data_IF_034927784931
#
_entry.id   IF_034927784931
#
_cell.length_a   1.000
_cell.length_b   1.000
_cell.length_c   1.000
_cell.angle_alpha   90.00
_cell.angle_beta   90.00
_cell.angle_gamma   90.00
#
_symmetry.space_group_name_H-M   'P 1'
#
loop_
_entity.id
_entity.type
_entity.pdbx_description
1 polymer ?
#
# COMPACT_ATOMS: atom_id res chain seq x y z
N UNK A 1 1.07 17.11 0.73
CA UNK A 1 -0.21 16.79 0.29
C UNK A 1 -1.10 16.03 1.22
N UNK A 2 -0.94 14.84 1.69
CA UNK A 2 -1.79 14.45 2.26
C UNK A 2 -1.88 14.38 3.58
N UNK A 3 -0.74 15.08 4.19
CA UNK A 3 -0.88 15.02 5.84
C UNK A 3 -1.44 16.81 5.88
N UNK A 4 -1.25 17.98 5.12
CA UNK A 4 -2.08 19.16 4.73
C UNK A 4 -3.55 19.02 4.55
N UNK A 5 -3.70 17.78 4.15
CA UNK A 5 -5.38 17.11 3.98
C UNK A 5 -6.26 16.61 5.04
N UNK A 6 -5.04 16.25 5.94
CA UNK A 6 -5.86 15.73 7.23
C UNK A 6 -5.76 14.55 7.24
N UNK A 7 -5.16 13.20 6.80
CA UNK A 7 -4.43 12.15 6.62
C UNK A 7 -4.06 11.71 7.97
N UNK A 8 -4.18 10.89 8.30
CA UNK A 8 -3.79 9.77 9.61
C UNK A 8 -2.91 9.51 9.45
N UNK A 9 -2.24 8.56 8.12
CA UNK A 9 -1.00 8.48 7.78
C UNK A 9 -0.72 8.38 6.49
N UNK A 10 0.62 7.76 6.17
CA UNK A 10 1.41 7.98 4.59
C UNK A 10 1.65 6.49 4.32
N UNK A 11 1.17 6.25 3.37
CA UNK A 11 1.97 4.88 2.98
C UNK A 11 2.84 5.83 1.60
N UNK A 12 4.10 5.57 2.15
CA UNK A 12 4.98 6.24 1.57
C UNK A 12 5.52 5.49 -0.01
N UNK A 13 5.65 5.28 -1.22
CA UNK A 13 6.06 4.57 -2.08
C UNK A 13 6.82 5.49 -3.35
N UNK A 14 7.35 4.90 -4.44
CA UNK A 14 7.92 5.24 -6.05
C UNK A 14 7.10 4.57 -6.89
N UNK A 15 6.99 5.16 -8.04
CA UNK A 15 6.75 4.56 -9.16
C UNK A 15 4.85 3.63 -9.04
N UNK A 16 4.16 4.57 -8.23
CA UNK A 16 2.85 4.57 -7.99
C UNK A 16 2.01 3.74 -9.33
N UNK A 17 2.43 4.20 -10.62
CA UNK A 17 2.19 3.75 -11.81
C UNK A 17 1.88 1.85 -11.97
N UNK A 18 2.98 1.45 -11.54
CA UNK A 18 3.30 -0.03 -11.63
C UNK A 18 2.57 -0.69 -10.11
N UNK A 19 1.95 0.29 -9.24
CA UNK A 19 1.21 -0.09 -8.12
C UNK A 19 2.50 -0.11 -6.71
N UNK A 20 3.29 0.51 -7.34
CA UNK A 20 4.43 1.09 -6.12
C UNK A 20 5.98 0.34 -5.76
N UNK A 21 6.82 0.93 -5.58
CA UNK A 21 8.10 0.24 -5.66
C UNK A 21 8.69 0.99 -4.01
N UNK A 22 9.83 -0.02 -3.68
CA UNK A 22 10.17 0.50 -2.56
C UNK A 22 11.03 2.30 -3.27
N UNK A 23 10.84 3.43 -2.06
CA UNK A 23 11.44 4.74 -2.19
C UNK A 23 12.98 4.64 -2.27
N UNK A 24 13.39 5.72 -2.60
CA UNK A 24 15.26 5.78 -2.70
C UNK A 24 15.41 6.06 -1.44
N UNK A 25 16.44 6.01 -0.61
CA UNK A 25 16.91 6.72 0.28
C UNK A 25 17.07 8.14 0.23
N UNK A 26 17.36 8.79 -0.70
CA UNK A 26 17.09 10.27 -0.52
C UNK A 26 15.42 10.64 -0.55
N UNK A 27 14.77 9.58 -0.84
CA UNK A 27 13.41 10.06 -0.74
C UNK A 27 12.98 9.56 0.84
N UNK A 28 13.04 8.86 1.30
CA UNK A 28 13.20 8.04 2.38
C UNK A 28 13.55 9.28 3.84
N UNK A 29 14.86 10.05 3.57
CA UNK A 29 15.31 10.60 4.38
C UNK A 29 14.49 12.13 4.35
N UNK A 30 14.10 12.59 2.91
CA UNK A 30 13.50 14.26 2.76
C UNK A 30 12.18 14.15 3.66
N UNK A 31 11.22 12.85 3.42
CA UNK A 31 9.78 12.31 3.70
C UNK A 31 9.69 12.90 5.06
N UNK A 32 10.99 11.84 5.78
CA UNK A 32 11.24 11.94 7.31
C UNK A 32 11.13 13.14 7.93
N UNK A 33 12.17 14.14 7.54
CA UNK A 33 12.26 15.49 7.84
C UNK A 33 11.36 16.67 7.84
N UNK A 34 10.12 15.62 6.71
CA UNK A 34 9.28 16.90 6.56
C UNK A 34 7.63 16.77 7.10
N UNK A 35 7.68 15.16 7.25
CA UNK A 35 5.79 14.68 7.86
C UNK A 35 5.97 14.13 8.94
N UNK A 36 4.98 14.90 9.90
CA UNK A 36 4.97 14.78 11.10
C UNK A 36 3.78 13.21 11.35
N UNK A 37 3.37 12.94 10.44
CA UNK A 37 1.96 11.89 10.61
C UNK A 37 2.84 10.68 10.51
N UNK A 38 2.19 9.51 11.11
CA UNK A 38 2.78 7.87 10.73
C UNK A 38 2.80 7.86 9.03
N UNK A 39 4.42 7.50 8.98
CA UNK A 39 4.64 6.87 7.59
C UNK A 39 5.09 4.98 7.95
N UNK A 40 4.13 4.45 6.73
CA UNK A 40 4.66 3.55 6.37
C UNK A 40 4.93 3.61 4.96
N UNK A 41 6.41 2.67 5.12
CA UNK A 41 6.99 2.56 3.77
C UNK A 41 6.68 0.93 2.74
N UNK A 42 6.35 1.21 1.07
CA UNK A 42 6.55 0.38 1.04
C UNK A 42 7.85 -0.59 0.97
N UNK A 43 7.74 -1.27 1.17
CA UNK A 43 8.98 -2.64 0.58
C UNK A 43 8.79 -3.69 -0.35
N UNK A 44 8.96 -3.43 -1.60
CA UNK A 44 8.56 -4.25 -2.79
C UNK A 44 9.69 -4.05 -3.95
N UNK A 45 10.38 -4.74 -4.11
CA UNK A 45 11.68 -4.39 -5.14
C UNK A 45 11.65 -4.10 -6.62
N UNK A 46 10.69 -4.89 -6.85
CA UNK A 46 10.14 -4.24 -8.33
C UNK A 46 8.76 -4.18 -8.92
N UNK A 47 8.06 -4.09 -9.68
CA UNK A 47 6.66 -4.61 -10.69
C UNK A 47 6.59 -6.04 -10.56
N UNK A 48 5.02 -6.28 -11.26
CA UNK A 48 5.41 -7.64 -11.37
C UNK A 48 4.63 -8.57 -10.04
N UNK A 49 4.78 -9.57 -10.22
CA UNK A 49 4.23 -10.64 -9.32
C UNK A 49 4.53 -10.38 -7.56
N UNK A 50 4.41 -10.71 -6.51
CA UNK A 50 4.79 -11.55 -5.06
C UNK A 50 5.87 -12.32 -4.71
N UNK A 51 6.22 -12.85 -5.81
CA UNK A 51 7.16 -14.04 -5.53
C UNK A 51 8.48 -13.64 -6.01
N UNK A 52 9.27 -13.49 -4.78
CA UNK A 52 10.85 -13.30 -4.74
C UNK A 52 11.75 -13.86 -4.71
N UNK A 53 12.74 -14.15 -5.99
CA UNK A 53 14.18 -15.00 -5.33
C UNK A 53 15.02 -14.80 -4.35
N UNK A 54 15.79 -15.27 -3.92
CA UNK A 54 16.80 -14.66 -2.83
C UNK A 54 17.39 -13.85 -2.33
N UNK A 55 17.86 -12.78 -4.05
CA UNK A 55 18.70 -11.74 -3.76
C UNK A 55 17.58 -10.68 -3.53
N UNK A 56 16.02 -10.59 -4.08
CA UNK A 56 15.12 -9.81 -4.30
C UNK A 56 14.90 -9.38 -2.50
N UNK A 57 14.65 -10.97 -2.37
CA UNK A 57 14.28 -10.95 -0.73
C UNK A 57 15.17 -10.68 0.17
N UNK A 58 16.91 -10.58 0.25
CA UNK A 58 17.66 -10.50 0.81
C UNK A 58 17.85 -8.73 0.87
N UNK A 59 17.43 -7.88 -0.39
CA UNK A 59 17.17 -6.52 -0.75
C UNK A 59 15.88 -5.56 0.31
N UNK A 60 14.75 -6.99 0.21
CA UNK A 60 13.94 -6.36 1.24
C UNK A 60 14.04 -6.26 2.52
N UNK A 61 15.01 -6.89 2.99
CA UNK A 61 15.05 -7.10 4.56
C UNK A 61 16.50 -6.22 4.41
N UNK A 62 17.08 -5.64 3.77
CA UNK A 62 17.45 -4.16 4.09
C UNK A 62 17.14 -3.00 3.97
N UNK A 63 16.38 -3.01 2.98
CA UNK A 63 15.25 -1.93 3.04
C UNK A 63 14.58 -1.81 4.03
N UNK A 64 14.08 -2.53 4.75
CA UNK A 64 13.21 -2.64 6.30
C UNK A 64 14.28 -2.82 7.40
N UNK A 65 15.51 -2.91 7.21
CA UNK A 65 16.50 -2.75 8.48
C UNK A 65 17.15 -1.15 8.17
N UNK A 66 16.78 -0.80 7.05
CA UNK A 66 17.00 1.35 6.91
C UNK A 66 15.56 1.96 7.27
N UNK A 67 14.57 1.38 7.31
CA UNK A 67 13.52 1.67 7.50
C UNK A 67 13.46 1.51 9.28
N UNK A 68 13.74 0.66 9.87
CA UNK A 68 14.00 0.69 11.12
C UNK A 68 15.20 1.68 11.62
N UNK A 69 16.32 2.00 11.01
CA UNK A 69 17.60 2.90 11.53
C UNK A 69 17.03 4.30 11.08
N UNK A 70 16.40 4.61 10.22
CA UNK A 70 15.65 6.07 10.38
C UNK A 70 14.27 6.20 11.08
N UNK A 71 13.75 5.29 11.86
CA UNK A 71 13.01 5.56 12.57
C UNK A 71 11.41 5.64 11.90
N UNK A 72 10.78 4.87 10.95
CA UNK A 72 9.70 4.67 10.40
C UNK A 72 8.67 4.17 10.94
N UNK A 73 7.75 4.34 11.00
CA UNK A 73 6.71 3.74 12.20
C UNK A 73 5.85 2.24 11.59
N UNK A 74 6.22 2.18 10.35
CA UNK A 74 6.00 0.86 9.65
C UNK A 74 6.07 0.65 8.39
N UNK A 75 6.10 -0.77 7.98
CA UNK A 75 6.37 -1.19 6.72
C UNK A 75 5.25 -1.65 6.07
N UNK A 76 4.80 -1.79 4.57
CA UNK A 76 4.11 -2.09 4.12
C UNK A 76 4.67 -2.85 2.73
N UNK A 77 4.65 -4.54 2.80
CA UNK A 77 5.16 -5.68 2.18
C UNK A 77 3.84 -7.11 1.65
N UNK A 78 4.41 -8.12 0.99
CA UNK A 78 3.90 -8.77 1.04
C UNK A 78 4.28 -10.52 0.20
N UNK A 79 4.48 -11.40 0.83
CA UNK A 79 5.75 -12.45 -0.13
C UNK A 79 4.28 -13.54 -0.57
N UNK A 80 4.16 -14.31 -1.39
CA UNK A 80 3.50 -15.25 -1.52
C UNK A 80 4.58 -16.25 -2.49
N UNK A 81 4.00 -17.43 -2.58
CA UNK A 81 4.74 -19.02 -3.29
C UNK A 81 4.16 -18.39 -4.42
N UNK A 82 4.82 -19.68 -5.40
CA UNK A 82 4.08 -19.82 -6.86
C UNK A 82 3.15 -20.04 -6.97
N UNK A 83 2.26 -20.80 -6.37
CA UNK A 83 0.78 -21.05 -6.18
C UNK A 83 -0.09 -20.18 -5.86
N UNK A 84 0.13 -19.16 -5.31
CA UNK A 84 -0.44 -18.01 -4.56
C UNK A 84 -1.21 -18.26 -3.38
N UNK A 85 -0.23 -18.99 -2.54
CA UNK A 85 -0.74 -19.43 -1.30
C UNK A 85 0.37 -18.22 -0.43
N UNK A 86 0.35 -18.13 1.03
CA UNK A 86 1.06 -17.42 1.46
C UNK A 86 2.37 -17.86 2.13
N UNK A 87 3.53 -17.19 1.17
CA UNK A 87 4.71 -17.47 2.10
C UNK A 87 4.83 -17.18 3.73
N UNK A 88 4.16 -18.31 4.78
CA UNK A 88 4.21 -18.08 6.05
C UNK A 88 5.76 -17.61 6.75
N UNK A 89 6.43 -18.08 6.53
CA UNK A 89 8.18 -17.91 6.51
C UNK A 89 8.44 -16.80 6.01
N UNK A 90 8.42 -16.61 4.89
CA UNK A 90 9.20 -15.10 4.75
C UNK A 90 8.93 -13.80 4.85
N UNK A 91 7.25 -14.71 4.90
CA UNK A 91 6.30 -12.75 6.02
C UNK A 91 7.13 -12.87 7.33
N UNK A 92 7.04 -13.98 7.83
CA UNK A 92 7.23 -14.06 9.42
C UNK A 92 9.11 -13.47 10.02
N UNK A 93 9.57 -13.91 8.37
CA UNK A 93 10.89 -13.12 8.67
C UNK A 93 10.90 -11.38 8.35
N UNK A 94 9.82 -11.11 7.24
CA UNK A 94 9.80 -9.65 7.45
C UNK A 94 9.30 -9.17 8.55
N UNK A 95 8.43 -9.81 9.17
CA UNK A 95 7.74 -9.10 10.63
C UNK A 95 8.95 -9.24 11.59
N UNK A 96 9.95 -10.28 11.73
CA UNK A 96 10.69 -10.03 12.84
C UNK A 96 11.95 -9.35 12.47
N UNK A 97 11.72 -8.74 10.91
CA UNK A 97 12.73 -8.10 10.46
C UNK A 97 12.60 -5.77 11.05
N UNK A 98 11.38 -6.34 11.25
CA UNK A 98 10.36 -4.52 10.92
C UNK A 98 11.18 -4.36 13.03
N UNK A 99 11.52 -5.13 13.12
CA UNK A 99 11.73 -4.64 15.41
C UNK A 99 10.93 -4.03 15.67
N UNK A 100 9.52 -3.87 15.62
CA UNK A 100 8.30 -3.59 16.27
C UNK A 100 7.62 -2.28 15.65
N UNK A 101 8.19 -1.99 14.32
CA UNK A 101 7.17 -1.34 13.53
C UNK A 101 6.18 -2.22 12.91
N UNK A 102 4.91 -1.43 12.50
CA UNK A 102 3.63 -1.65 11.93
C UNK A 102 3.85 -1.97 10.75
N UNK A 103 3.25 -3.73 10.50
CA UNK A 103 3.58 -4.20 9.51
C UNK A 103 2.17 -4.06 8.73
N UNK A 104 2.22 -3.94 7.82
CA UNK A 104 0.66 -4.02 5.93
C UNK A 104 0.84 -4.92 5.30
N UNK A 105 0.08 -6.01 5.28
CA UNK A 105 0.40 -7.05 4.34
C UNK A 105 -0.47 -6.60 3.04
N UNK A 106 0.21 -5.84 1.90
CA UNK A 106 -0.46 -5.49 0.80
C UNK A 106 -1.57 -5.92 0.13
N UNK A 107 -1.22 -5.63 -1.36
CA UNK A 107 -2.46 -5.96 -2.49
C UNK A 107 -2.00 -7.57 -2.69
N UNK A 108 -1.22 -8.46 -2.39
CA UNK A 108 -1.01 -9.56 -2.64
C UNK A 108 -1.91 -10.31 -1.96
N UNK A 109 -2.56 -10.00 -1.08
CA UNK A 109 -3.91 -10.53 -0.42
C UNK A 109 -4.87 -10.72 -1.35
N UNK A 110 -4.86 -9.76 -2.48
CA UNK A 110 -6.08 -9.89 -3.66
C UNK A 110 -5.64 -11.32 -4.44
N UNK A 111 -4.20 -11.45 -4.50
CA UNK A 111 -4.21 -13.02 -5.12
C UNK A 111 -4.46 -14.46 -4.61
N UNK A 112 -4.98 -14.72 -3.25
CA UNK A 112 -4.31 -15.47 -2.87
C UNK A 112 -5.45 -16.75 -2.88
N UNK A 113 -6.05 -17.50 -2.96
CA UNK A 113 -6.45 -18.36 -2.84
C UNK A 113 -7.59 -18.57 -1.79
N UNK A 114 -7.18 -18.61 -0.82
CA UNK A 114 -8.02 -18.35 0.17
C UNK A 114 -7.88 -17.36 1.20
N UNK A 115 -8.63 -16.21 1.59
CA UNK A 115 -8.15 -15.34 1.96
C UNK A 115 -8.33 -15.19 3.53
N UNK A 116 -9.47 -16.23 4.02
CA UNK A 116 -9.80 -16.06 4.97
C UNK A 116 -8.66 -17.06 5.94
N UNK A 117 -7.94 -18.05 5.80
CA UNK A 117 -7.20 -18.83 5.91
C UNK A 117 -5.80 -17.86 5.94
N UNK A 118 -5.92 -16.84 4.95
CA UNK A 118 -4.44 -16.54 4.72
C UNK A 118 -3.90 -15.51 5.73
N UNK A 119 -5.67 -14.47 6.24
CA UNK A 119 -5.82 -13.34 7.17
C UNK A 119 -5.45 -14.48 8.51
N UNK A 120 -6.47 -15.39 8.91
CA UNK A 120 -5.52 -16.35 10.17
C UNK A 120 -4.03 -16.25 10.68
N UNK A 121 -3.56 -16.82 8.82
CA UNK A 121 -2.09 -17.22 9.36
C UNK A 121 -1.42 -15.65 9.44
N UNK A 122 -1.99 -14.42 8.60
CA UNK A 122 -1.19 -13.37 9.17
C UNK A 122 -1.37 -12.87 10.12
N UNK A 123 -2.52 -13.00 11.09
CA UNK A 123 -2.67 -12.74 12.62
C UNK A 123 -2.02 -13.45 13.40
N UNK A 124 -1.48 -14.88 13.21
CA UNK A 124 -0.60 -15.44 13.81
C UNK A 124 0.71 -15.30 13.85
N UNK A 125 1.36 -14.74 12.79
CA UNK A 125 2.45 -13.55 12.13
C UNK A 125 2.97 -12.49 13.10
N UNK A 126 1.45 -11.98 13.52
CA UNK A 126 1.50 -10.69 13.94
C UNK A 126 1.45 -9.63 13.06
N UNK A 127 1.00 -9.49 12.18
CA UNK A 127 0.61 -8.72 10.84
C UNK A 127 -0.72 -7.62 11.65
N UNK A 128 -0.40 -6.28 11.46
CA UNK A 128 -1.39 -5.54 12.33
C UNK A 128 -2.04 -4.71 10.94
N UNK A 129 -1.93 -4.82 9.90
CA UNK A 129 -2.53 -4.53 8.71
C UNK A 129 -3.09 -5.31 7.71
N UNK A 130 -3.96 -5.19 6.86
CA UNK A 130 -4.61 -6.52 5.41
C UNK A 130 -4.70 -5.22 4.96
N UNK A 131 -3.86 -4.74 3.44
CA UNK A 131 -4.59 -3.81 2.27
C UNK A 131 -5.17 -4.85 1.20
N UNK A 132 -6.30 -4.95 1.42
CA UNK A 132 -7.75 -5.47 -0.11
C UNK A 132 -8.46 -4.72 -0.81
N UNK A 133 -8.92 -5.01 -1.89
CA UNK A 133 -10.12 -4.98 -2.57
C UNK A 133 -11.25 -5.53 -2.44
N UNK A 134 -11.23 -6.82 -1.43
CA UNK A 134 -11.93 -7.99 -1.65
C UNK A 134 -11.76 -8.90 -2.89
N UNK A 135 -10.54 -9.23 -3.22
CA UNK A 135 -10.29 -9.70 -4.43
C UNK A 135 -11.14 -9.02 -6.07
N UNK A 136 -11.42 -7.84 -6.03
CA UNK A 136 -11.83 -7.27 -7.27
C UNK A 136 -10.87 -6.21 -7.76
N UNK A 137 -11.25 -5.63 -8.62
CA UNK A 137 -10.73 -4.53 -9.51
C UNK A 137 -10.31 -3.14 -8.60
N UNK A 138 -12.08 -3.36 -7.78
CA UNK A 138 -12.17 -2.09 -6.91
C UNK A 138 -12.75 -2.89 -5.58
N UNK A 139 -12.14 -1.64 -4.50
CA UNK A 139 -12.87 -2.72 -3.37
C UNK A 139 -14.25 -2.40 -2.93
N UNK A 140 -15.06 -0.87 -3.81
CA UNK A 140 -16.78 -1.52 -3.57
C UNK A 140 -17.16 -2.89 -4.35
N UNK A 141 -16.96 -3.39 -5.54
CA UNK A 141 -16.85 -4.51 -6.04
C UNK A 141 -16.62 -5.14 -5.29
N UNK A 142 -15.57 -5.30 -4.27
CA UNK A 142 -15.37 -6.77 -3.07
C UNK A 142 -16.20 -6.17 -1.77
N UNK A 143 -16.68 -5.26 -1.62
CA UNK A 143 -17.31 -4.86 -0.42
C UNK A 143 -18.11 -6.01 0.50
N UNK A 144 -18.17 -7.13 -0.19
CA UNK A 144 -19.13 -8.26 0.67
C UNK A 144 -17.70 -9.20 1.53
N UNK A 145 -16.97 -9.55 0.56
CA UNK A 145 -16.01 -10.26 1.19
C UNK A 145 -15.12 -9.07 2.35
N UNK A 146 -14.95 -8.22 1.57
CA UNK A 146 -14.48 -6.90 2.61
C UNK A 146 -15.13 -6.65 4.16
N UNK A 147 -16.43 -6.89 4.04
CA UNK A 147 -17.22 -7.20 5.30
C UNK A 147 -16.94 -8.42 6.47
N UNK A 148 -17.20 -9.41 5.07
CA UNK A 148 -16.83 -10.34 5.87
C UNK A 148 -15.65 -10.84 6.82
N UNK A 149 -14.25 -10.47 5.58
CA UNK A 149 -13.04 -10.21 6.08
C UNK A 149 -12.95 -9.26 7.66
N UNK A 150 -13.30 -8.26 7.88
CA UNK A 150 -13.76 -7.43 8.98
C UNK A 150 -14.76 -8.05 10.06
N UNK A 151 -15.69 -8.37 9.95
CA UNK A 151 -15.94 -9.30 10.96
C UNK A 151 -15.47 -10.40 11.76
N UNK A 152 -14.77 -11.13 10.83
CA UNK A 152 -13.89 -12.11 11.44
C UNK A 152 -12.01 -11.73 12.01
N UNK A 153 -11.92 -10.53 11.96
CA UNK A 153 -10.57 -10.15 12.28
C UNK A 153 -10.53 -9.94 13.79
N UNK A 154 -9.53 -10.76 13.96
CA UNK A 154 -9.64 -10.77 15.58
C UNK A 154 -8.52 -9.68 16.06
N UNK A 155 -7.40 -9.57 15.22
CA UNK A 155 -6.07 -8.77 16.05
C UNK A 155 -5.39 -7.83 14.69
N UNK A 156 -5.70 -7.96 13.66
CA UNK A 156 -5.28 -7.29 11.77
C UNK A 156 -6.52 -6.35 11.99
N UNK A 157 -5.99 -5.46 11.17
CA UNK A 157 -7.51 -4.47 10.85
C UNK A 157 -7.22 -4.46 9.17
N UNK A 158 -8.58 -4.38 9.04
CA UNK A 158 -9.25 -4.92 7.66
C UNK A 158 -8.96 -3.38 6.69
N UNK A 159 -7.95 -3.32 5.98
CA UNK A 159 -8.00 -1.61 5.44
C UNK A 159 -8.46 -2.15 3.27
N UNK A 160 -9.92 -1.53 3.07
CA UNK A 160 -9.99 -1.44 1.85
C UNK A 160 -9.42 -0.45 1.05
N UNK A 161 -9.32 -0.71 -0.29
CA UNK A 161 -8.46 -0.16 -1.17
C UNK A 161 -8.61 -0.33 -2.39
N UNK A 162 -8.19 0.54 -3.22
CA UNK A 162 -8.65 0.47 -4.66
C UNK A 162 -9.66 1.19 -5.31
N UNK A 163 -9.37 2.00 -5.99
CA UNK A 163 -10.83 3.33 -6.65
C UNK A 163 -12.20 3.89 -5.25
N UNK A 164 -11.16 3.45 -3.68
CA UNK A 164 -12.08 4.79 -3.08
C UNK A 164 -11.57 6.09 -3.08
N UNK A 165 -12.89 6.86 -3.22
CA UNK A 165 -13.24 8.64 -3.41
C UNK A 165 -14.32 9.05 -2.57
N UNK A 166 -14.54 10.41 -2.26
CA UNK A 166 -15.60 10.31 -2.04
C UNK A 166 -17.04 10.53 -2.34
N UNK A 167 -17.83 9.79 -3.17
CA UNK A 167 -18.68 9.00 -3.99
C UNK A 167 -18.91 7.70 -3.36
N UNK A 168 -17.88 7.04 -2.71
CA UNK A 168 -18.09 5.24 -2.11
C UNK A 168 -17.59 5.46 -1.15
N UNK A 169 -16.94 6.39 -0.36
CA UNK A 169 -16.27 6.07 1.16
C UNK A 169 -17.28 6.25 1.77
N UNK A 170 -18.22 6.61 1.97
CA UNK A 170 -19.94 6.60 2.94
C UNK A 170 -20.23 4.65 2.97
N UNK A 171 -20.10 4.31 1.82
CA UNK A 171 -20.32 2.82 1.88
C UNK A 171 -19.01 1.69 2.63
N UNK A 172 -17.80 2.55 3.21
CA UNK A 172 -17.19 1.59 3.90
C UNK A 172 -17.15 2.30 5.27
N UNK A 173 -17.83 3.55 5.48
CA UNK A 173 -17.81 3.76 7.00
C UNK A 173 -19.08 3.44 7.82
N UNK A 174 -20.43 2.76 6.69
CA UNK A 174 -21.64 2.04 7.53
C UNK A 174 -20.96 0.53 7.61
N UNK A 175 -20.02 -0.07 6.91
CA UNK A 175 -19.83 -1.03 7.25
C UNK A 175 -18.18 -1.35 8.80
N UNK A 176 -18.49 0.14 9.03
CA UNK A 176 -17.77 -0.05 10.18
C UNK A 176 -15.71 -0.12 10.30
N UNK A 177 -15.51 -0.33 9.04
CA UNK A 177 -14.45 -0.48 8.22
C UNK A 177 -13.40 0.81 9.72
N UNK A 178 -12.12 0.37 10.30
CA UNK A 178 -11.54 1.03 11.14
C UNK A 178 -10.19 1.73 10.53
N UNK A 179 -9.80 1.60 9.30
CA UNK A 179 -9.27 2.18 8.35
C UNK A 179 -9.26 1.94 7.03
N UNK A 180 -9.04 3.05 5.87
CA UNK A 180 -9.49 2.82 4.86
C UNK A 180 -8.04 3.24 3.52
N UNK A 181 -7.66 2.81 2.38
CA UNK A 181 -6.40 3.74 1.96
C UNK A 181 -7.26 4.06 0.66
N UNK A 182 -6.41 5.16 0.02
CA UNK A 182 -6.38 5.76 -1.26
C UNK A 182 -5.31 6.43 -1.92
N UNK A 183 -4.87 6.16 -3.19
CA UNK A 183 -4.05 7.26 -3.46
C UNK A 183 -4.48 8.72 -3.65
N UNK A 184 -5.61 9.18 -3.98
CA UNK A 184 -6.22 9.92 -3.87
C UNK A 184 -5.61 11.26 -5.05
N UNK A 185 -4.87 10.49 -6.39
CA UNK A 185 -4.20 11.26 -7.48
C UNK A 185 -4.80 11.62 -8.26
N UNK A 186 -4.59 12.65 -8.90
CA UNK A 186 -4.98 13.49 -10.27
C UNK A 186 -3.42 13.95 -11.17
N UNK A 187 -3.73 14.01 -12.02
CA UNK A 187 -3.37 14.21 -13.33
C UNK A 187 -2.68 15.59 -13.38
N UNK A 188 -1.58 15.84 -13.53
CA UNK A 188 -1.53 17.09 -13.52
C UNK A 188 -0.40 17.14 -15.17
N UNK A 189 -0.91 17.34 -16.12
CA UNK A 189 -0.41 17.98 -17.47
C UNK A 189 1.24 18.12 -17.44
N UNK A 190 1.97 18.20 -17.57
CA UNK A 190 3.37 18.96 -18.37
C UNK A 190 3.57 19.70 -19.94
N UNK A 191 3.80 20.72 -19.54
CA UNK A 191 3.97 21.25 -20.57
C UNK A 191 3.68 20.56 -22.10
N UNK A 192 2.71 20.54 -22.44
CA UNK A 192 2.21 19.67 -23.89
C UNK A 192 2.95 20.15 -25.08
N UNK A 193 3.80 21.10 -25.31
CA UNK A 193 4.66 21.85 -26.59
C UNK A 193 5.59 21.48 -27.11
N UNK A 194 6.49 20.52 -26.13
CA UNK A 194 7.99 20.24 -26.40
C UNK A 194 7.68 19.02 -26.96
N UNK A 195 8.37 19.25 -28.24
CA UNK A 195 8.12 17.68 -29.32
C UNK A 195 9.50 16.91 -28.52
N UNK A 196 9.31 15.81 -28.09
CA UNK A 196 10.20 14.95 -27.00
C UNK A 196 10.51 13.70 -27.57
N UNK A 197 11.91 12.94 -27.20
CA UNK A 197 12.10 11.38 -28.09
C UNK A 197 11.14 11.10 -26.66
N UNK A 198 10.25 10.12 -26.40
CA UNK A 198 10.08 9.51 -25.47
C UNK A 198 11.07 8.85 -24.81
N UNK A 199 11.06 8.41 -24.04
CA UNK A 199 11.83 7.94 -22.62
C UNK A 199 11.95 6.29 -22.23
N UNK A 200 10.44 6.13 -22.42
CA UNK A 200 9.60 5.10 -21.69
C UNK A 200 8.67 5.02 -22.68
N UNK A 201 9.05 3.46 -22.70
CA UNK A 201 7.51 2.14 -23.68
C UNK A 201 6.14 3.25 -23.90
N UNK A 202 5.54 3.32 -25.11
CA UNK A 202 4.56 3.70 -24.88
C UNK A 202 3.39 2.90 -24.24
N UNK A 203 3.44 1.61 -23.72
CA UNK A 203 2.99 0.85 -23.07
C UNK A 203 2.64 0.97 -22.15
N UNK A 204 3.33 1.71 -21.33
CA UNK A 204 3.97 1.57 -19.94
C UNK A 204 3.44 2.82 -19.06
N UNK A 205 4.23 4.19 -19.75
CA UNK A 205 3.88 4.85 -19.23
C UNK A 205 3.20 6.48 -20.11
N UNK A 206 2.83 7.69 -19.71
CA UNK A 206 2.14 8.87 -20.35
C UNK A 206 3.75 9.95 -19.73
N UNK A 207 4.80 10.37 -20.53
CA UNK A 207 5.44 11.31 -20.08
C UNK A 207 5.04 12.40 -19.83
N UNK A 208 4.07 12.95 -20.80
CA UNK A 208 3.33 14.32 -20.44
C UNK A 208 2.27 14.18 -19.38
N UNK A 209 2.25 13.37 -18.28
CA UNK A 209 1.68 13.80 -17.27
C UNK A 209 2.43 13.47 -15.82
N UNK A 210 2.31 14.14 -15.26
CA UNK A 210 2.93 14.38 -13.94
C UNK A 210 1.51 13.46 -12.10
N UNK A 211 1.94 12.66 -11.95
CA UNK A 211 0.98 12.31 -10.99
C UNK A 211 1.38 12.22 -9.80
N UNK A 212 0.31 13.11 -8.95
CA UNK A 212 0.55 13.44 -7.40
C UNK A 212 -0.57 13.43 -6.31
N UNK A 213 -0.67 13.51 -5.31
CA UNK A 213 -1.52 12.82 -4.29
C UNK A 213 -2.46 14.72 -4.49
N UNK A 214 -3.70 14.64 -4.59
CA UNK A 214 -4.57 15.68 -4.67
C UNK A 214 -5.40 15.99 -3.50
N UNK A 215 -4.31 17.23 -2.92
CA UNK A 215 -4.98 17.61 -1.34
C UNK A 215 -6.37 17.71 -1.55
N UNK A 216 -7.40 18.37 -2.74
CA UNK A 216 -8.46 18.46 -2.91
C UNK A 216 -9.23 16.91 -2.79
N UNK A 217 -8.83 15.86 -3.61
CA UNK A 217 -9.14 14.91 -3.56
C UNK A 217 -9.05 13.87 -2.93
N UNK A 218 -8.74 14.07 -1.80
CA UNK A 218 -7.88 13.35 -0.36
C UNK A 218 -8.76 14.29 0.54
N UNK A 219 -8.72 15.98 1.17
CA UNK A 219 -9.64 16.13 1.82
C UNK A 219 -10.99 15.92 1.73
N UNK A 220 -11.99 15.81 0.50
CA UNK A 220 -13.22 15.63 0.40
C UNK A 220 -13.57 14.06 1.08
N UNK A 221 -12.37 13.13 0.71
CA UNK A 221 -12.59 11.90 1.15
C UNK A 221 -12.47 12.09 2.80
N UNK A 222 -11.77 12.30 3.47
CA UNK A 222 -11.63 12.68 4.95
C UNK A 222 -12.76 13.81 5.76
N UNK A 223 -13.34 14.63 4.69
CA UNK A 223 -14.44 15.17 5.33
C UNK A 223 -15.66 14.35 5.45
N UNK A 224 -15.63 13.47 4.81
CA UNK A 224 -16.76 12.14 5.05
C UNK A 224 -15.97 11.11 6.06
N UNK A 225 -15.18 10.75 6.48
CA UNK A 225 -15.02 9.83 7.00
C UNK A 225 -14.57 10.15 8.60
N UNK A 226 -13.98 11.57 9.05
CA UNK A 226 -13.94 12.48 10.16
C UNK A 226 -15.47 12.52 10.13
#
# INVERSE_FOLDING_TARGET
NAQKAGADRIELCAELGVGGITPSYGLLKSVKEQVTIPIHVLIRPRSGDFTYDKAEFESMLHDIQLCVDLGFDGIVSGVLEQDLTLDIKRTGQLKKASKGLKLTFHRAFDWVKNPFLTMEKLEEIGVDYILTSGQQQKALEGIHLLAQLNEQASTCIIMPSSGINAANVTSFKEKNFKAIHLSGTKFFPKNANLERLPMSSLHFFQEDKKIISDPDTLLAVVNRVK
#
